data_IF_513228683235
#
_entry.id   IF_513228683235
#
_cell.length_a   1.000
_cell.length_b   1.000
_cell.length_c   1.000
_cell.angle_alpha   90.00
_cell.angle_beta   90.00
_cell.angle_gamma   90.00
#
_symmetry.space_group_name_H-M   'P 1'
#
loop_
_entity.id
_entity.type
_entity.pdbx_description
1 polymer ?
#
# COMPACT_ATOMS: atom_id res chain seq x y z
N UNK A 1 23.38 -15.75 0.13
CA UNK A 1 23.27 -16.00 -1.55
C UNK A 1 21.93 -15.49 -2.55
N UNK A 2 20.91 -15.90 -1.61
CA UNK A 2 19.46 -15.09 -2.54
C UNK A 2 19.84 -13.95 -3.28
N UNK A 3 20.15 -12.71 -2.35
CA UNK A 3 20.01 -11.45 -2.91
C UNK A 3 21.05 -11.41 -4.19
N UNK A 4 22.32 -12.05 -4.05
CA UNK A 4 23.15 -11.57 -5.09
C UNK A 4 22.67 -12.36 -6.18
N UNK A 5 22.14 -13.52 -6.13
CA UNK A 5 21.43 -13.82 -7.29
C UNK A 5 20.03 -12.85 -7.90
N UNK A 6 19.89 -12.69 -7.03
CA UNK A 6 18.51 -11.75 -7.78
C UNK A 6 18.98 -10.58 -8.52
N UNK A 7 19.79 -9.94 -8.03
CA UNK A 7 20.55 -8.61 -8.93
C UNK A 7 21.36 -9.15 -10.03
N UNK A 8 22.29 -10.59 -10.41
CA UNK A 8 22.86 -11.24 -11.06
C UNK A 8 21.94 -11.45 -12.21
N UNK A 9 20.68 -11.49 -11.92
CA UNK A 9 19.22 -12.21 -13.06
C UNK A 9 18.88 -11.12 -13.50
N UNK A 10 18.75 -9.64 -12.63
CA UNK A 10 18.58 -8.31 -12.72
C UNK A 10 19.35 -7.23 -13.05
N UNK A 11 20.40 -7.39 -14.54
CA UNK A 11 21.50 -6.86 -14.12
C UNK A 11 20.92 -5.23 -14.94
N UNK A 12 20.03 -4.94 -14.91
CA UNK A 12 19.39 -3.74 -15.85
C UNK A 12 18.79 -2.52 -14.35
N UNK A 13 18.15 -3.47 -13.70
CA UNK A 13 17.61 -3.10 -12.13
C UNK A 13 18.95 -3.00 -11.73
N UNK A 14 19.88 -3.68 -11.14
CA UNK A 14 21.22 -3.39 -10.19
C UNK A 14 22.12 -2.44 -11.33
N UNK A 15 21.74 -2.10 -12.09
CA UNK A 15 22.86 -0.94 -12.90
C UNK A 15 21.93 0.77 -12.29
N UNK A 16 20.69 0.45 -12.51
CA UNK A 16 20.20 1.56 -12.17
C UNK A 16 19.72 1.78 -11.33
N UNK A 17 19.43 0.89 -10.00
CA UNK A 17 19.02 1.33 -8.57
C UNK A 17 20.16 0.97 -8.18
N UNK A 18 20.77 0.13 -8.31
CA UNK A 18 22.35 -0.39 -7.51
C UNK A 18 23.12 0.45 -7.61
N UNK A 19 23.62 1.28 -8.89
CA UNK A 19 24.79 2.08 -8.67
C UNK A 19 24.32 3.35 -9.58
N UNK A 20 23.41 3.32 -10.39
CA UNK A 20 23.21 4.84 -10.41
C UNK A 20 22.18 5.64 -9.40
N UNK A 21 21.31 4.88 -8.68
CA UNK A 21 20.40 4.99 -7.66
C UNK A 21 19.39 5.96 -8.24
N UNK A 22 18.97 5.46 -9.17
CA UNK A 22 17.57 5.59 -9.77
C UNK A 22 16.57 4.45 -10.58
N UNK A 23 15.32 4.76 -10.34
CA UNK A 23 15.06 5.87 -9.96
C UNK A 23 14.42 5.50 -8.48
N UNK A 24 14.63 6.59 -7.59
CA UNK A 24 14.38 6.74 -6.38
C UNK A 24 12.48 7.71 -6.10
N UNK A 25 11.97 7.25 -7.04
CA UNK A 25 10.30 7.45 -7.11
C UNK A 25 9.41 6.52 -6.33
N UNK A 26 8.85 7.01 -5.82
CA UNK A 26 7.08 5.86 -5.87
C UNK A 26 6.40 6.63 -7.09
N UNK A 27 6.83 5.38 -8.09
CA UNK A 27 5.97 5.15 -9.60
C UNK A 27 4.75 5.63 -9.32
N UNK A 28 4.40 4.90 -8.66
CA UNK A 28 2.40 5.09 -8.60
C UNK A 28 2.20 6.28 -8.13
N UNK A 29 2.62 7.11 -7.11
CA UNK A 29 2.27 8.47 -6.61
C UNK A 29 3.06 8.99 -7.38
N UNK A 30 3.81 8.93 -8.18
CA UNK A 30 4.49 9.87 -8.97
C UNK A 30 4.22 10.74 -10.32
N UNK A 31 2.74 9.26 -10.30
CA UNK A 31 2.33 9.60 -11.76
C UNK A 31 1.01 9.80 -11.12
N UNK A 32 0.56 9.86 -9.74
CA UNK A 32 -0.58 10.77 -9.47
C UNK A 32 -0.67 11.82 -9.36
N UNK A 33 0.16 12.39 -8.57
CA UNK A 33 0.76 14.15 -8.21
C UNK A 33 1.24 14.54 -9.40
N UNK A 34 2.28 14.07 -10.86
CA UNK A 34 2.85 14.28 -12.01
C UNK A 34 3.75 14.98 -11.57
N UNK A 35 4.55 14.31 -11.08
CA UNK A 35 6.04 14.92 -10.82
C UNK A 35 6.42 13.71 -9.88
N UNK A 36 7.91 13.90 -10.14
CA UNK A 36 9.32 12.81 -9.11
C UNK A 36 8.89 13.42 -8.02
N UNK A 37 8.54 12.36 -7.48
CA UNK A 37 7.93 12.04 -5.51
C UNK A 37 8.98 11.19 -5.12
N UNK A 38 9.96 12.14 -4.63
CA UNK A 38 10.72 11.43 -3.22
C UNK A 38 10.22 10.68 -2.18
N UNK A 39 11.08 9.97 -1.24
CA UNK A 39 10.51 9.52 0.11
C UNK A 39 10.28 10.22 1.38
N UNK A 40 10.97 11.68 1.48
CA UNK A 40 10.23 12.60 2.27
C UNK A 40 9.08 13.01 1.76
N UNK A 41 8.92 14.21 0.42
CA UNK A 41 7.60 13.92 0.15
C UNK A 41 6.57 13.32 0.22
N UNK A 42 6.98 12.26 -0.06
CA UNK A 42 5.65 11.18 0.21
C UNK A 42 5.65 11.05 1.97
N UNK A 43 6.39 10.97 2.34
CA UNK A 43 6.05 11.22 3.87
C UNK A 43 5.43 12.51 4.61
N UNK A 44 5.72 13.28 3.94
CA UNK A 44 4.52 14.57 4.12
C UNK A 44 3.54 14.52 3.54
N UNK A 45 3.50 13.95 2.41
CA UNK A 45 2.00 13.64 1.63
C UNK A 45 1.15 13.00 2.59
N UNK A 46 1.96 11.51 3.17
CA UNK A 46 1.34 10.64 4.03
C UNK A 46 0.59 11.40 5.55
N UNK A 47 1.74 11.92 5.71
CA UNK A 47 1.20 12.29 7.21
C UNK A 47 -0.24 13.80 6.97
N UNK A 48 0.14 14.70 5.61
CA UNK A 48 -1.16 15.39 5.84
C UNK A 48 -3.02 14.25 5.21
N UNK A 49 -2.63 13.83 4.55
CA UNK A 49 -3.47 12.89 4.26
C UNK A 49 -4.41 11.60 4.78
N UNK A 50 -3.72 11.28 6.06
CA UNK A 50 -3.58 10.60 6.90
C UNK A 50 -4.51 10.71 7.82
N UNK A 51 -6.01 10.36 7.83
CA UNK A 51 -7.05 10.41 8.88
C UNK A 51 -7.37 9.22 9.65
N UNK A 52 -7.13 9.21 11.14
CA UNK A 52 -7.11 8.39 11.72
C UNK A 52 -8.65 8.37 12.85
N UNK A 53 -9.78 9.18 11.87
CA UNK A 53 -10.55 9.19 12.21
C UNK A 53 -11.75 8.43 11.37
N UNK A 54 -11.06 7.12 10.64
CA UNK A 54 -11.46 6.26 9.54
C UNK A 54 -12.38 5.63 10.88
N UNK A 55 -13.67 4.53 10.14
CA UNK A 55 -14.62 3.91 11.10
C UNK A 55 -15.24 2.68 9.82
N UNK A 56 -16.10 2.36 10.25
CA UNK A 56 -16.93 0.91 9.74
C UNK A 56 -17.28 1.84 8.73
N UNK A 57 -18.23 3.05 8.88
CA UNK A 57 -19.58 3.54 8.28
C UNK A 57 -18.68 4.10 6.73
N UNK A 58 -16.96 4.31 6.84
CA UNK A 58 -16.48 4.88 6.02
C UNK A 58 -16.08 3.34 4.94
N UNK A 59 -16.66 2.20 5.53
CA UNK A 59 -16.16 1.07 4.32
C UNK A 59 -17.50 0.70 3.68
N UNK A 60 -18.87 0.99 4.49
CA UNK A 60 -19.94 1.34 3.63
C UNK A 60 -19.94 2.14 2.44
N UNK A 61 -19.69 3.66 2.41
CA UNK A 61 -19.28 4.20 1.85
C UNK A 61 -18.36 3.98 0.42
N UNK A 62 -17.16 3.55 0.58
CA UNK A 62 -16.45 2.59 -0.24
C UNK A 62 -16.85 1.49 -1.06
N UNK A 63 -18.15 0.29 0.08
CA UNK A 63 -18.83 -0.40 -0.60
C UNK A 63 -19.79 0.12 -2.11
N UNK A 64 -20.25 0.82 -1.61
CA UNK A 64 -21.43 1.83 -2.50
C UNK A 64 -20.37 2.19 -3.61
N UNK A 65 -19.36 2.37 -4.03
CA UNK A 65 -18.45 2.97 -5.12
C UNK A 65 -18.06 1.79 -6.12
N UNK A 66 -17.51 0.88 -5.21
CA UNK A 66 -16.49 -0.13 -5.63
C UNK A 66 -17.16 -1.64 -5.75
N UNK A 67 -17.84 -2.53 -6.75
CA UNK A 67 -17.90 -3.43 -6.67
C UNK A 67 -17.27 -4.59 -6.68
N UNK A 68 -16.10 -4.49 -6.99
CA UNK A 68 -15.28 -5.10 -7.06
C UNK A 68 -15.07 -6.27 -5.05
N UNK A 69 -14.11 -7.56 -5.47
CA UNK A 69 -13.62 -7.98 -4.18
C UNK A 69 -13.00 -7.04 -3.28
N UNK A 70 -13.49 -6.81 -1.54
CA UNK A 70 -12.64 -5.65 -0.78
C UNK A 70 -11.99 -6.34 0.48
N UNK A 71 -10.82 -6.09 0.48
CA UNK A 71 -9.98 -7.26 1.44
C UNK A 71 -9.80 -6.31 2.62
N UNK A 72 -9.99 -6.32 3.55
CA UNK A 72 -9.38 -5.62 5.26
C UNK A 72 -8.21 -6.14 5.40
N UNK A 73 -7.17 -5.35 5.32
CA UNK A 73 -5.79 -5.49 6.08
C UNK A 73 -5.53 -5.08 7.49
N UNK A 74 -5.16 -5.74 8.23
CA UNK A 74 -4.54 -5.55 9.76
C UNK A 74 -5.42 -5.60 11.11
N UNK A 75 -6.65 -6.27 10.41
CA UNK A 75 -7.34 -6.45 11.51
C UNK A 75 -6.62 -7.60 12.30
N UNK A 76 -6.71 -7.95 13.54
CA UNK A 76 -6.22 -8.52 14.72
C UNK A 76 -7.04 -9.33 15.71
N UNK A 77 -7.90 -8.49 15.95
CA UNK A 77 -9.09 -8.87 17.01
C UNK A 77 -9.88 -9.29 16.32
N UNK A 78 -10.74 -10.90 16.49
CA UNK A 78 -11.88 -11.81 15.76
C UNK A 78 -12.73 -11.08 16.19
N UNK A 79 -13.71 -9.90 16.80
CA UNK A 79 -14.74 -9.08 16.36
C UNK A 79 -14.59 -8.69 15.43
N UNK A 80 -13.68 -7.66 15.23
CA UNK A 80 -13.35 -6.51 13.82
C UNK A 80 -13.15 -7.37 13.07
N UNK A 81 -12.85 -8.88 12.90
CA UNK A 81 -12.95 -9.32 11.86
C UNK A 81 -14.48 -9.75 11.24
N UNK A 82 -15.05 -10.37 12.54
CA UNK A 82 -17.11 -10.25 12.13
C UNK A 82 -17.53 -9.17 11.34
N UNK A 83 -16.79 -8.11 12.00
CA UNK A 83 -17.32 -6.57 11.67
C UNK A 83 -17.16 -6.29 10.16
N UNK A 84 -15.92 -6.35 10.13
CA UNK A 84 -15.64 -6.46 8.43
C UNK A 84 -16.10 -6.82 7.57
N UNK A 85 -17.03 -8.37 7.98
CA UNK A 85 -17.79 -9.31 7.05
C UNK A 85 -19.32 -8.24 7.21
N UNK A 86 -19.30 -7.87 8.39
CA UNK A 86 -21.13 -7.47 8.24
C UNK A 86 -21.24 -6.50 7.39
N UNK A 87 -19.91 -5.54 7.28
CA UNK A 87 -20.00 -4.03 6.72
C UNK A 87 -19.87 -4.34 5.00
N UNK A 88 -19.31 -5.96 4.91
CA UNK A 88 -19.31 -6.18 3.09
C UNK A 88 -17.70 -6.20 2.89
N UNK A 89 -16.92 -6.75 3.47
CA UNK A 89 -15.76 -6.97 3.00
C UNK A 89 -15.73 -8.58 2.83
N UNK A 90 -14.99 -9.22 1.87
CA UNK A 90 -14.63 -10.37 1.28
C UNK A 90 -13.66 -11.34 2.28
N UNK A 91 -12.96 -10.81 2.40
CA UNK A 91 -11.81 -10.79 3.54
C UNK A 91 -11.33 -10.30 4.53
N UNK A 92 -10.62 -10.97 5.52
CA UNK A 92 -9.72 -9.63 6.53
C UNK A 92 -8.19 -10.36 6.27
N UNK A 93 -7.78 -9.96 6.83
CA UNK A 93 -5.94 -10.40 6.57
C UNK A 93 -5.18 -9.68 7.91
N UNK A 94 -4.43 -10.75 8.62
CA UNK A 94 -3.58 -10.48 9.68
C UNK A 94 -2.21 -10.44 9.05
N UNK A 95 -1.58 -9.36 9.54
CA UNK A 95 -0.05 -8.70 8.92
C UNK A 95 0.61 -10.06 9.41
N UNK A 96 1.65 -10.86 9.11
CA UNK A 96 2.31 -11.75 9.61
C UNK A 96 3.64 -10.46 10.11
N UNK A 97 4.42 -10.39 11.55
CA UNK A 97 5.19 -9.33 11.31
C UNK A 97 6.63 -10.50 11.01
#
# INVERSE_FOLDING_TARGET
MRRYWQAVMHPKWAWDVGLNGRPHDLGNISAYLGKPTGLEDYIGWLANNFDPSISWKDLEWIREFWDGPMVIKGILDPEDARDAVRFGADAASKRAM
#
